data_IF_027489689172
#
_entry.id   IF_027489689172
#
_cell.length_a   1.000
_cell.length_b   1.000
_cell.length_c   1.000
_cell.angle_alpha   90.00
_cell.angle_beta   90.00
_cell.angle_gamma   90.00
#
_symmetry.space_group_name_H-M   'P 1'
#
loop_
_entity.id
_entity.type
_entity.pdbx_description
1 polymer ?
#
# COMPACT_ATOMS: atom_id res chain seq x y z
N UNK A 1 -24.17 0.23 -20.30
CA UNK A 1 -22.72 0.07 -19.82
C UNK A 1 -22.43 -1.25 -19.06
N UNK A 2 -21.16 -1.61 -19.26
CA UNK A 2 -20.48 -3.11 -19.42
C UNK A 2 -20.82 -3.66 -17.87
N UNK A 3 -21.39 -4.48 -17.19
CA UNK A 3 -21.22 -4.82 -15.65
C UNK A 3 -20.00 -5.57 -15.21
N UNK A 4 -18.56 -5.51 -16.04
CA UNK A 4 -17.69 -5.61 -15.79
C UNK A 4 -16.85 -4.28 -15.21
N UNK A 5 -16.99 -3.25 -15.31
CA UNK A 5 -16.88 -2.31 -15.13
C UNK A 5 -16.70 -1.76 -13.25
N UNK A 6 -18.12 -2.03 -12.80
CA UNK A 6 -18.01 -1.81 -11.40
C UNK A 6 -17.56 -2.98 -10.52
N UNK A 7 -17.39 -4.13 -11.17
CA UNK A 7 -16.72 -5.11 -10.08
C UNK A 7 -14.93 -4.99 -10.60
N UNK A 8 -14.82 -4.58 -11.20
CA UNK A 8 -13.36 -3.93 -10.98
C UNK A 8 -13.12 -2.65 -10.23
N UNK A 9 -13.72 -1.75 -10.31
CA UNK A 9 -13.55 -0.65 -9.12
C UNK A 9 -13.95 -1.22 -7.88
N UNK A 10 -14.46 -2.04 -7.25
CA UNK A 10 -14.56 -2.91 -5.67
C UNK A 10 -13.33 -3.76 -5.81
N UNK A 11 -13.07 -4.53 -6.81
CA UNK A 11 -11.56 -5.10 -6.53
C UNK A 11 -10.47 -4.47 -6.50
N UNK A 12 -10.16 -3.36 -7.12
CA UNK A 12 -9.05 -2.59 -6.93
C UNK A 12 -9.30 -1.22 -5.79
N UNK A 13 -10.68 -1.59 -5.42
CA UNK A 13 -10.60 -0.45 -3.96
C UNK A 13 -10.26 -1.06 -2.64
N UNK A 14 -10.82 -3.04 -2.91
CA UNK A 14 -10.59 -3.52 -1.77
C UNK A 14 -8.94 -3.93 -1.51
N UNK A 15 -8.03 -4.28 -2.57
CA UNK A 15 -6.78 -4.36 -2.98
C UNK A 15 -6.04 -3.33 -2.31
N UNK A 16 -6.47 -2.26 -2.61
CA UNK A 16 -5.72 -0.68 -1.88
C UNK A 16 -5.78 -0.62 -0.91
N UNK A 17 -6.98 -1.03 -0.11
CA UNK A 17 -7.51 -1.14 1.22
C UNK A 17 -6.59 -2.11 1.79
N UNK A 18 -6.50 -3.56 1.31
CA UNK A 18 -5.76 -4.05 1.66
C UNK A 18 -3.92 -4.17 1.82
N UNK A 19 -3.75 -3.34 1.18
CA UNK A 19 -2.21 -2.89 0.61
C UNK A 19 -1.91 -1.66 1.77
N UNK A 20 -3.04 -0.96 1.96
CA UNK A 20 -2.78 0.16 3.00
C UNK A 20 -2.83 -0.09 4.51
N UNK A 21 -4.02 -1.41 5.18
CA UNK A 21 -3.58 -2.13 5.70
C UNK A 21 -2.29 -2.40 6.52
N UNK A 22 -2.28 -3.51 5.32
CA UNK A 22 -1.13 -4.14 5.15
C UNK A 22 0.21 -3.17 5.79
N UNK A 23 0.76 -2.20 4.50
CA UNK A 23 1.96 -1.00 4.60
C UNK A 23 1.67 -0.68 5.86
N UNK A 24 0.72 0.07 6.23
CA UNK A 24 0.87 0.69 7.66
C UNK A 24 0.75 0.25 9.06
N UNK A 25 0.39 -1.28 9.18
CA UNK A 25 1.18 -1.95 10.37
C UNK A 25 2.01 -2.22 10.38
N UNK A 26 2.71 -2.66 8.84
CA UNK A 26 4.29 -2.98 8.51
C UNK A 26 5.35 -1.55 9.19
N UNK A 27 4.55 -0.55 8.97
CA UNK A 27 5.19 0.69 9.10
C UNK A 27 5.05 1.31 10.61
N UNK A 28 3.99 0.65 11.25
CA UNK A 28 3.46 1.00 12.79
C UNK A 28 4.57 -0.32 13.65
N UNK A 29 4.76 -1.17 13.38
CA UNK A 29 5.42 -2.37 13.86
C UNK A 29 7.30 -1.92 13.64
N UNK A 30 7.44 -1.54 12.42
CA UNK A 30 9.01 -0.78 12.14
C UNK A 30 9.11 0.74 12.62
N UNK A 31 8.80 1.66 12.92
CA UNK A 31 8.53 2.73 13.29
C UNK A 31 10.26 3.67 13.06
N UNK A 32 11.24 3.10 13.48
CA UNK A 32 12.67 3.32 13.24
C UNK A 32 13.11 3.00 12.10
N UNK A 33 12.93 2.14 11.43
CA UNK A 33 12.64 1.47 9.64
C UNK A 33 12.27 2.49 8.97
N UNK A 34 11.24 2.49 9.41
CA UNK A 34 10.50 3.86 8.40
C UNK A 34 10.51 5.17 8.32
N UNK A 35 11.37 5.51 9.72
CA UNK A 35 11.65 6.77 9.87
C UNK A 35 13.37 6.96 9.39
N UNK A 36 14.04 6.02 9.18
CA UNK A 36 15.39 6.14 8.39
C UNK A 36 14.66 5.95 7.02
N UNK A 37 13.89 4.78 6.20
CA UNK A 37 13.19 5.53 4.80
C UNK A 37 12.95 7.22 4.61
N UNK A 38 12.01 7.77 5.30
CA UNK A 38 11.90 9.28 5.56
C UNK A 38 13.22 10.43 5.11
N UNK A 39 14.22 9.84 5.97
CA UNK A 39 15.22 10.25 6.23
C UNK A 39 15.84 10.23 4.49
N UNK A 40 16.29 8.94 4.34
CA UNK A 40 16.92 8.69 3.02
C UNK A 40 16.49 9.86 1.84
N UNK A 41 15.16 10.19 1.87
CA UNK A 41 14.77 10.32 0.99
C UNK A 41 14.38 12.35 0.88
N UNK A 42 14.89 12.61 1.73
CA UNK A 42 15.28 14.42 2.31
C UNK A 42 14.14 15.24 1.46
N UNK A 43 13.00 14.90 1.52
CA UNK A 43 11.69 15.33 0.94
C UNK A 43 11.18 16.23 2.39
N UNK A 44 11.08 15.88 3.32
CA UNK A 44 10.51 16.98 4.36
C UNK A 44 11.77 16.89 5.23
N UNK A 45 11.62 18.35 6.24
CA UNK A 45 12.45 18.78 6.64
C UNK A 45 12.42 17.92 8.19
N UNK A 46 13.89 17.22 8.66
CA UNK A 46 14.02 17.06 10.04
C UNK A 46 13.13 16.82 11.07
N UNK A 47 12.75 18.29 11.11
CA UNK A 47 11.72 18.29 12.63
C UNK A 47 10.07 17.56 11.98
N UNK A 48 10.05 17.29 10.87
CA UNK A 48 8.77 17.28 10.11
C UNK A 48 8.54 15.07 10.27
N UNK A 49 9.86 14.58 10.19
CA UNK A 49 9.84 13.43 9.66
C UNK A 49 9.57 12.46 10.97
N UNK A 50 9.77 13.37 11.80
CA UNK A 50 9.12 12.29 13.31
C UNK A 50 7.39 12.74 14.06
N UNK A 51 7.34 13.18 13.39
CA UNK A 51 5.53 13.40 12.90
C UNK A 51 5.15 13.04 12.34
N UNK A 52 5.33 12.80 10.84
CA UNK A 52 5.19 11.87 9.64
C UNK A 52 4.97 10.60 9.51
N UNK A 53 6.26 9.89 10.17
CA UNK A 53 6.24 8.50 9.94
C UNK A 53 5.51 7.71 10.69
N UNK A 54 4.91 8.14 12.08
CA UNK A 54 3.36 7.66 12.63
C UNK A 54 2.36 7.87 11.74
N UNK A 55 2.23 9.06 11.78
CA UNK A 55 1.21 9.96 11.20
C UNK A 55 0.87 9.20 9.26
N UNK A 56 1.72 8.61 9.01
CA UNK A 56 1.36 8.07 7.55
C UNK A 56 0.98 6.67 8.31
N UNK A 57 1.66 6.01 9.08
CA UNK A 57 1.36 4.75 9.31
C UNK A 57 -0.02 4.77 9.79
N UNK A 58 -0.60 5.70 10.65
CA UNK A 58 -1.83 5.39 11.43
C UNK A 58 -2.90 6.08 10.17
N UNK A 59 -2.51 7.25 9.20
CA UNK A 59 -3.70 7.04 8.65
C UNK A 59 -4.26 5.65 7.42
N UNK A 60 -2.81 5.56 6.85
CA UNK A 60 -2.39 4.27 6.44
C UNK A 60 -3.81 2.62 6.92
N UNK A 61 -3.96 2.80 8.19
CA UNK A 61 -4.19 1.88 8.79
C UNK A 61 -5.49 2.18 8.79
N UNK A 62 -6.02 2.95 9.31
CA UNK A 62 -7.21 3.83 9.41
C UNK A 62 -7.84 3.43 8.15
N UNK A 63 -7.51 4.26 7.20
CA UNK A 63 -7.95 4.19 5.46
C UNK A 63 -8.72 3.18 5.20
N UNK A 64 -7.35 2.20 5.30
CA UNK A 64 -7.88 0.44 4.89
C UNK A 64 -8.55 -0.40 5.65
N UNK A 65 -8.34 0.23 6.86
CA UNK A 65 -9.61 -0.84 7.65
C UNK A 65 -11.03 0.05 7.55
N UNK A 66 -10.89 0.81 7.51
CA UNK A 66 -12.26 1.59 7.32
C UNK A 66 -12.85 1.38 6.18
N UNK A 67 -12.46 1.24 4.82
CA UNK A 67 -12.55 0.77 3.74
C UNK A 67 -13.06 -0.96 3.88
N UNK A 68 -12.34 -1.81 4.28
CA UNK A 68 -12.97 -2.88 4.56
C UNK A 68 -13.84 -3.15 5.31
N UNK A 69 -13.83 -2.18 6.32
CA UNK A 69 -14.68 -2.55 7.37
C UNK A 69 -16.23 -2.27 6.42
N UNK A 70 -16.14 -0.88 6.31
CA UNK A 70 -17.39 -0.71 5.09
C UNK A 70 -17.77 -1.47 4.29
N UNK A 71 -16.65 -1.97 3.82
CA UNK A 71 -16.65 -3.08 2.05
C UNK A 71 -18.00 -4.10 2.61
N UNK A 72 -17.47 -4.80 3.94
CA UNK A 72 -17.98 -5.80 4.72
C UNK A 72 -19.50 -5.64 5.28
N UNK A 73 -19.57 -4.40 5.62
CA UNK A 73 -21.22 -4.17 6.75
C UNK A 73 -21.92 -3.64 5.66
N UNK A 74 -21.62 -2.54 5.09
CA UNK A 74 -22.46 -1.63 4.09
C UNK A 74 -21.65 -1.28 2.83
N UNK A 75 -21.81 -1.59 1.47
CA UNK A 75 -20.72 -1.29 0.70
C UNK A 75 -21.49 0.08 0.01
N UNK A 76 -22.33 0.33 0.38
CA UNK A 76 -22.98 1.78 0.09
C UNK A 76 -22.51 3.07 1.55
N UNK A 77 -22.42 2.78 2.18
CA UNK A 77 -21.10 3.42 2.99
C UNK A 77 -20.22 3.72 2.88
N UNK A 78 -19.04 2.36 2.34
CA UNK A 78 -18.04 2.81 1.70
C UNK A 78 -17.31 3.94 0.86
N UNK A 79 -18.16 4.66 0.50
CA UNK A 79 -17.92 5.75 -0.40
C UNK A 79 -16.87 6.77 0.03
N UNK A 80 -16.83 7.07 0.84
CA UNK A 80 -16.18 8.40 2.00
C UNK A 80 -14.67 7.83 2.29
N UNK A 81 -14.81 6.53 2.49
CA UNK A 81 -13.20 5.82 2.92
C UNK A 81 -12.36 5.43 1.43
N UNK A 82 -13.80 5.36 0.98
CA UNK A 82 -12.87 5.05 -0.93
C UNK A 82 -12.45 5.90 -1.71
N UNK A 83 -12.96 7.33 -1.36
CA UNK A 83 -12.54 8.72 -1.79
C UNK A 83 -11.51 9.06 -0.85
N UNK A 84 -11.05 8.95 0.80
CA UNK A 84 -9.48 8.90 1.31
C UNK A 84 -9.04 7.76 0.87
N UNK A 85 -9.33 7.06 0.62
CA UNK A 85 -8.48 5.86 0.04
C UNK A 85 -7.95 6.58 -1.52
N UNK A 86 -8.59 6.97 -2.17
CA UNK A 86 -8.31 7.54 -3.68
C UNK A 86 -7.18 9.07 -3.71
N UNK A 87 -7.33 9.49 -2.54
CA UNK A 87 -6.67 10.61 -2.61
C UNK A 87 -5.44 10.24 -1.65
N UNK A 88 -5.32 9.17 -0.66
CA UNK A 88 -4.22 8.85 -0.03
C UNK A 88 -3.41 8.47 -1.14
N UNK A 89 -3.48 7.36 -2.17
CA UNK A 89 -2.77 6.77 -3.07
C UNK A 89 -2.30 7.82 -4.23
N UNK A 90 -3.54 8.72 -4.21
CA UNK A 90 -2.53 10.12 -5.40
C UNK A 90 -1.62 10.60 -4.75
N UNK A 91 -1.63 10.96 -3.51
CA UNK A 91 -0.52 11.22 -2.89
C UNK A 91 0.33 10.38 -2.77
N UNK A 92 0.52 9.41 -2.35
CA UNK A 92 1.56 8.65 -2.89
C UNK A 92 2.31 7.93 -4.17
N UNK A 93 1.23 8.37 -5.42
CA UNK A 93 1.45 8.27 -6.87
C UNK A 93 2.69 9.47 -6.96
N UNK A 94 2.10 10.72 -6.63
CA UNK A 94 2.54 12.12 -6.76
C UNK A 94 3.90 12.10 -6.19
N UNK A 95 4.26 11.26 -5.13
CA UNK A 95 5.42 11.35 -4.09
C UNK A 95 6.06 10.28 -4.44
N UNK A 96 5.62 9.26 -5.50
CA UNK A 96 6.36 8.03 -5.91
C UNK A 96 7.49 8.91 -7.01
N UNK A 97 6.93 9.30 -7.59
CA UNK A 97 6.53 10.33 -8.95
C UNK A 97 7.73 11.66 -8.83
N UNK A 98 8.05 12.35 -7.71
CA UNK A 98 8.99 13.06 -6.89
C UNK A 98 10.19 12.23 -6.70
N UNK A 99 9.79 11.29 -5.77
CA UNK A 99 11.10 10.57 -5.23
C UNK A 99 11.62 9.80 -6.66
N UNK A 100 11.07 9.63 -7.26
CA UNK A 100 11.43 8.77 -9.10
C UNK A 100 12.41 9.83 -9.59
N UNK A 101 11.71 11.14 -9.94
CA UNK A 101 12.75 11.78 -10.98
C UNK A 101 14.04 12.40 -9.99
N UNK A 102 14.07 13.05 -8.62
CA UNK A 102 14.88 13.88 -8.05
C UNK A 102 15.66 12.73 -7.56
N UNK A 103 15.44 11.46 -6.62
CA UNK A 103 16.42 10.46 -6.12
C UNK A 103 15.96 8.74 -6.77
N UNK A 104 16.45 8.82 -8.01
CA UNK A 104 16.16 7.38 -8.62
C UNK A 104 17.02 6.51 -7.64
N UNK A 105 16.53 5.06 -7.51
CA UNK A 105 17.34 4.16 -6.96
C UNK A 105 17.22 3.80 -5.12
N UNK A 106 16.94 5.17 -4.36
CA UNK A 106 16.25 4.94 -3.30
C UNK A 106 14.88 4.24 -2.64
N UNK A 107 14.08 3.45 -2.16
CA UNK A 107 13.39 2.55 -1.78
C UNK A 107 12.19 3.36 -1.32
N UNK A 108 11.11 2.40 -2.02
CA UNK A 108 10.16 3.75 -1.88
C UNK A 108 8.99 3.48 -1.17
N UNK A 109 9.28 3.25 0.37
CA UNK A 109 8.89 3.13 1.28
C UNK A 109 7.51 2.13 2.19
N UNK A 110 6.60 2.11 1.07
CA UNK A 110 5.38 1.22 1.12
C UNK A 110 5.89 -0.01 1.69
N UNK A 111 6.87 -0.62 1.12
CA UNK A 111 7.26 -1.92 1.18
C UNK A 111 8.82 -2.46 1.90
N UNK A 112 9.36 -1.31 2.66
CA UNK A 112 10.62 -1.18 3.05
C UNK A 112 12.12 -1.75 2.13
N UNK A 113 11.74 -2.14 0.91
CA UNK A 113 13.05 -3.00 0.05
C UNK A 113 12.95 -3.24 -1.50
N UNK A 114 11.81 -2.38 -1.83
CA UNK A 114 11.33 -2.09 -3.04
C UNK A 114 11.87 -0.89 -3.18
N UNK A 115 12.63 -0.63 -4.60
CA UNK A 115 13.17 0.33 -5.47
C UNK A 115 11.95 1.49 -5.97
N UNK A 116 12.13 2.63 -5.43
CA UNK A 116 11.06 3.35 -6.36
C UNK A 116 11.59 3.52 -7.85
N UNK A 117 9.82 2.96 -8.48
CA UNK A 117 10.25 2.34 -9.85
C UNK A 117 8.76 3.09 -10.46
N UNK A 118 8.67 2.82 -12.12
CA UNK A 118 7.69 3.61 -12.79
C UNK A 118 6.58 2.65 -12.48
N UNK A 119 6.80 1.16 -12.45
CA UNK A 119 5.78 0.44 -11.98
C UNK A 119 5.20 0.25 -10.51
N UNK A 120 5.80 1.27 -9.25
CA UNK A 120 5.30 1.60 -8.18
C UNK A 120 4.15 2.83 -8.04
N UNK A 121 4.61 3.55 -9.01
CA UNK A 121 3.99 4.90 -9.59
C UNK A 121 2.58 4.46 -10.29
N UNK A 122 2.60 3.57 -10.54
CA UNK A 122 1.24 2.98 -11.93
C UNK A 122 0.32 2.30 -10.92
N UNK A 123 1.03 1.69 -10.04
CA UNK A 123 0.06 0.73 -9.33
C UNK A 123 -0.44 1.51 -8.36
N UNK A 124 0.14 3.24 -7.87
CA UNK A 124 -0.24 3.81 -6.98
C UNK A 124 -1.39 4.80 -7.86
N UNK A 125 -1.24 4.80 -9.32
CA UNK A 125 -2.65 5.48 -10.14
C UNK A 125 -3.88 4.56 -10.19
N UNK A 126 -3.37 3.40 -10.47
CA UNK A 126 -4.65 2.31 -10.63
C UNK A 126 -5.34 2.46 -9.46
N UNK A 127 -4.83 2.22 -8.33
CA UNK A 127 -5.55 2.19 -7.22
C UNK A 127 -6.12 3.10 -6.72
N UNK A 128 -5.50 4.44 -6.81
CA UNK A 128 -6.45 5.39 -6.82
C UNK A 128 -7.53 5.88 -7.88
N UNK A 129 -7.29 5.51 -8.94
CA UNK A 129 -8.23 5.38 -9.97
C UNK A 129 -9.68 4.29 -9.58
N UNK A 130 -9.37 3.39 -8.94
CA UNK A 130 -10.27 2.26 -8.90
C UNK A 130 -11.10 2.77 -7.44
N UNK A 131 -10.65 3.10 -6.61
CA UNK A 131 -11.01 3.77 -5.44
C UNK A 131 -11.80 5.07 -5.54
N UNK A 132 -11.49 6.12 -6.63
CA UNK A 132 -11.88 7.56 -7.00
C UNK A 132 -13.52 6.80 -7.97
N UNK A 133 -13.25 5.80 -9.00
CA UNK A 133 -14.35 4.86 -9.51
C UNK A 133 -15.21 4.67 -8.54
N UNK A 134 -14.64 3.80 -7.92
CA UNK A 134 -15.44 3.81 -6.68
C UNK A 134 -16.47 4.69 -6.07
N UNK A 135 -15.91 5.55 -5.54
CA UNK A 135 -16.57 6.59 -4.50
C UNK A 135 -17.80 7.56 -5.59
N UNK A 136 -17.49 7.27 -6.86
CA UNK A 136 -18.26 8.30 -8.12
C UNK A 136 -19.39 7.23 -8.30
N UNK A 137 -19.34 5.88 -8.07
CA UNK A 137 -20.48 5.21 -8.92
C UNK A 137 -21.01 4.58 -8.12
N UNK A 138 -20.37 4.42 -6.63
CA UNK A 138 -20.75 3.86 -5.48
C UNK A 138 -21.03 2.11 -5.34
N UNK A 139 -21.43 1.56 -4.51
CA UNK A 139 -21.72 0.31 -4.16
C UNK A 139 -22.69 0.13 -5.71
N UNK A 140 -22.35 -0.98 -6.69
CA UNK A 140 -23.01 -1.50 -7.11
C UNK A 140 -23.86 -3.01 -6.63
N UNK A 141 -25.18 -3.34 -6.33
CA UNK A 141 -25.24 -4.38 -5.70
C UNK A 141 -24.66 -5.78 -6.53
N UNK A 142 -24.70 -6.90 -4.78
CA UNK A 142 -23.50 -7.77 -5.66
C UNK A 142 -24.44 -8.86 -6.53
N UNK A 143 -23.84 -8.86 -7.61
CA UNK A 143 -24.20 -10.61 -8.38
C UNK A 143 -22.79 -11.20 -7.66
N UNK A 144 -23.29 -12.60 -7.65
CA UNK A 144 -22.69 -14.16 -7.72
C UNK A 144 -21.04 -13.63 -7.80
N UNK A 145 -20.47 -12.86 -8.44
CA UNK A 145 -18.76 -12.12 -8.78
C UNK A 145 -17.98 -11.69 -7.26
N UNK A 146 -19.59 -11.05 -6.27
CA UNK A 146 -18.68 -10.79 -5.08
C UNK A 146 -17.63 -11.44 -4.15
N UNK A 147 -17.84 -13.07 -4.30
CA UNK A 147 -17.40 -14.29 -4.12
C UNK A 147 -15.78 -14.53 -4.71
N UNK A 148 -16.04 -14.38 -5.94
CA UNK A 148 -14.93 -14.62 -6.64
C UNK A 148 -13.75 -13.59 -6.60
N UNK A 149 -14.07 -12.36 -6.31
CA UNK A 149 -13.62 -11.21 -6.62
C UNK A 149 -12.55 -11.10 -4.70
N UNK A 150 -13.66 -11.85 -3.74
CA UNK A 150 -12.83 -11.84 -2.49
C UNK A 150 -11.96 -12.95 -2.68
N UNK A 151 -12.15 -13.81 -3.23
CA UNK A 151 -11.67 -14.96 -3.21
C UNK A 151 -9.86 -14.70 -4.03
N UNK A 152 -9.91 -13.98 -5.46
CA UNK A 152 -8.78 -13.63 -5.35
C UNK A 152 -7.95 -12.20 -4.87
N UNK A 153 -8.65 -11.32 -4.10
CA UNK A 153 -7.99 -10.89 -3.53
C UNK A 153 -6.99 -11.45 -2.17
N UNK A 154 -8.08 -11.86 -1.48
CA UNK A 154 -7.25 -13.23 -0.43
C UNK A 154 -6.28 -13.50 -1.35
N UNK A 155 -6.25 -14.85 -2.32
CA UNK A 155 -5.47 -15.28 -2.78
C UNK A 155 -4.02 -14.41 -3.09
N UNK A 156 -4.20 -13.20 -3.81
CA UNK A 156 -3.00 -12.03 -4.01
C UNK A 156 -2.63 -11.41 -2.74
N UNK A 157 -3.38 -11.48 -1.85
CA UNK A 157 -3.05 -10.94 -0.39
C UNK A 157 -1.90 -11.92 -0.04
N UNK A 158 -2.37 -12.95 0.03
CA UNK A 158 -1.59 -14.22 0.66
C UNK A 158 -0.33 -14.40 -0.24
N UNK A 159 0.22 -14.56 -1.58
CA UNK A 159 0.80 -14.37 -2.20
C UNK A 159 2.21 -13.32 -2.36
N UNK A 160 1.67 -12.20 -1.54
CA UNK A 160 2.21 -11.44 -1.43
C UNK A 160 2.97 -11.19 -0.08
N UNK A 161 2.16 -11.90 0.66
CA UNK A 161 2.90 -12.21 2.37
C UNK A 161 3.95 -13.19 2.32
N UNK A 162 3.71 -14.27 1.16
CA UNK A 162 4.55 -15.17 1.19
C UNK A 162 6.34 -14.82 0.49
N UNK A 163 6.00 -14.11 -0.77
CA UNK A 163 7.34 -13.34 -1.35
C UNK A 163 7.75 -12.65 -0.87
N UNK A 164 7.38 -11.41 0.93
CA UNK A 164 7.62 -10.91 1.57
C UNK A 164 8.51 -11.46 2.01
N UNK A 165 8.20 -12.92 3.12
CA UNK A 165 9.01 -13.75 3.48
C UNK A 165 10.19 -14.21 3.22
N UNK A 166 10.43 -14.59 1.88
CA UNK A 166 11.43 -14.59 1.51
C UNK A 166 12.75 -13.68 1.32
N UNK A 167 12.22 -12.11 1.23
CA UNK A 167 13.32 -11.24 0.79
C UNK A 167 13.91 -10.88 2.49
N UNK A 168 13.33 -11.32 3.44
CA UNK A 168 13.44 -10.78 4.62
C UNK A 168 14.69 -12.08 5.18
N UNK A 169 14.11 -13.27 4.95
CA UNK A 169 15.31 -14.69 5.67
C UNK A 169 16.92 -14.78 4.69
N UNK A 170 16.53 -14.01 2.88
CA UNK A 170 17.84 -13.58 2.54
C UNK A 170 18.75 -12.70 2.56
N UNK A 171 17.61 -11.55 3.43
CA UNK A 171 18.68 -10.61 4.32
C UNK A 171 19.65 -11.01 5.51
N UNK A 172 18.78 -11.90 5.94
CA UNK A 172 19.50 -12.37 7.47
C UNK A 172 20.29 -13.23 7.55
N UNK A 173 20.70 -14.25 6.69
CA UNK A 173 21.43 -14.67 5.87
C UNK A 173 22.59 -14.49 5.58
N UNK A 174 22.49 -13.04 4.97
CA UNK A 174 23.88 -12.48 4.39
C UNK A 174 24.15 -11.31 5.14
N UNK A 175 23.28 -10.96 5.99
CA UNK A 175 24.32 -10.52 7.03
C UNK A 175 24.96 -11.12 7.84
N UNK A 176 24.77 -12.32 8.19
CA UNK A 176 24.69 -13.39 9.26
C UNK A 176 26.54 -13.92 8.24
N UNK A 177 26.54 -13.77 7.12
CA UNK A 177 27.59 -14.38 6.39
C UNK A 177 28.60 -13.62 6.86
N UNK A 178 28.39 -11.90 6.37
CA UNK A 178 29.23 -11.00 6.44
C UNK A 178 30.33 -10.51 8.02
N UNK A 179 29.11 -11.27 9.35
CA UNK A 179 29.94 -11.06 10.40
C UNK A 179 30.69 -12.38 10.76
N UNK A 180 30.72 -13.19 9.81
CA UNK A 180 32.02 -14.34 10.03
C UNK A 180 33.13 -14.58 9.31
N UNK A 181 33.90 -13.51 8.77
CA UNK A 181 34.66 -13.65 7.43
C UNK A 181 36.18 -14.22 7.84
N UNK A 182 35.67 -15.33 9.31
CA UNK A 182 37.36 -16.11 9.65
C UNK A 182 36.98 -17.37 10.04
N UNK A 183 36.48 -18.00 8.97
CA UNK A 183 35.78 -19.83 8.97
C UNK A 183 36.93 -19.93 7.74
N UNK A 184 38.34 -19.62 7.88
CA UNK A 184 39.54 -20.34 7.26
C UNK A 184 40.58 -20.01 7.68
#
# INVERSE_FOLDING_TARGET
MNVFWPAGMTVLTALGAILLAVAGVAHAARPREHRAVLRVHRLLPPAWTAFAAPATAVTEVLVGVAVLAFLLADPAAAVLPAAAQAVLYCAFAVYAAVLRTHRPGVPCGCFGAEKVSWVVVSRAVVLAAGSAGYAVVGAVVPDRWSCVTAGVVLAMANHWVSAWRETVDDSSTAIHDRRNPAGK
#
